data_IF_611873171556
#
_entry.id   IF_611873171556
#
_cell.length_a   1.000
_cell.length_b   1.000
_cell.length_c   1.000
_cell.angle_alpha   90.00
_cell.angle_beta   90.00
_cell.angle_gamma   90.00
#
_symmetry.space_group_name_H-M   'P 1'
#
loop_
_entity.id
_entity.type
_entity.pdbx_description
1 polymer ?
#
# COMPACT_ATOMS: atom_id res chain seq x y z
N UNK A 1 -24.79 -48.68 -7.70
CA UNK A 1 -26.10 -49.09 -7.94
C UNK A 1 -26.45 -50.08 -8.59
N UNK A 2 -26.49 -51.62 -9.49
CA UNK A 2 -26.54 -52.52 -10.17
C UNK A 2 -27.51 -52.50 -10.68
N UNK A 3 -27.47 -52.31 -12.29
CA UNK A 3 -28.21 -52.02 -13.47
C UNK A 3 -28.78 -53.18 -13.62
N UNK A 4 -30.21 -53.23 -13.74
CA UNK A 4 -30.94 -54.76 -13.74
C UNK A 4 -31.62 -54.85 -15.13
N UNK A 5 -31.70 -55.58 -15.87
CA UNK A 5 -32.28 -55.80 -17.81
C UNK A 5 -33.17 -56.73 -17.25
N UNK A 6 -34.76 -57.01 -17.70
CA UNK A 6 -35.72 -57.52 -17.64
C UNK A 6 -35.59 -58.47 -19.12
N UNK A 7 -35.91 -59.73 -19.18
CA UNK A 7 -35.99 -60.84 -20.13
C UNK A 7 -36.92 -61.81 -19.68
N UNK A 8 -37.85 -62.17 -20.48
CA UNK A 8 -39.03 -62.97 -20.44
C UNK A 8 -38.87 -63.99 -19.08
N UNK A 9 -38.32 -64.59 -18.83
CA UNK A 9 -38.05 -65.54 -17.76
C UNK A 9 -36.80 -65.92 -16.55
N UNK A 10 -35.79 -64.43 -17.28
CA UNK A 10 -34.69 -64.35 -16.30
C UNK A 10 -34.32 -62.70 -16.24
N UNK A 11 -33.61 -62.06 -15.61
CA UNK A 11 -33.01 -61.15 -15.45
C UNK A 11 -31.57 -60.64 -15.53
N UNK A 12 -30.95 -60.22 -15.88
CA UNK A 12 -29.45 -59.83 -15.98
C UNK A 12 -29.41 -58.80 -15.44
N UNK A 13 -27.98 -59.00 -14.33
CA UNK A 13 -27.82 -57.88 -13.59
C UNK A 13 -26.12 -57.60 -13.81
N UNK A 14 -26.40 -56.36 -13.77
CA UNK A 14 -24.66 -55.80 -14.10
C UNK A 14 -24.11 -54.90 -12.73
N UNK A 15 -23.06 -55.20 -12.00
CA UNK A 15 -22.47 -54.11 -11.33
C UNK A 15 -21.68 -53.69 -11.47
N UNK A 16 -21.35 -52.13 -10.54
CA UNK A 16 -20.53 -51.79 -10.74
C UNK A 16 -18.75 -51.99 -9.80
N UNK A 17 -18.39 -51.90 -10.82
CA UNK A 17 -17.02 -52.21 -9.96
C UNK A 17 -16.27 -51.32 -8.16
N UNK A 18 -16.99 -50.76 -8.30
CA UNK A 18 -17.14 -50.24 -7.06
C UNK A 18 -18.11 -51.13 -5.44
N UNK A 19 -18.60 -52.00 -6.37
CA UNK A 19 -19.85 -53.07 -5.74
C UNK A 19 -19.82 -54.00 -5.78
N UNK A 20 -19.95 -54.94 -4.75
CA UNK A 20 -19.60 -55.96 -4.25
C UNK A 20 -21.17 -57.32 -4.14
N UNK A 21 -21.14 -57.99 -5.39
CA UNK A 21 -22.39 -58.54 -5.44
C UNK A 21 -22.16 -59.91 -4.65
N UNK A 22 -23.13 -60.30 -4.02
CA UNK A 22 -23.54 -61.44 -3.56
C UNK A 22 -24.91 -62.41 -4.18
N UNK A 23 -24.62 -63.58 -5.10
CA UNK A 23 -25.63 -63.92 -5.27
C UNK A 23 -25.97 -65.51 -4.71
N UNK A 24 -27.24 -65.77 -4.22
CA UNK A 24 -27.36 -66.53 -3.58
C UNK A 24 -28.78 -67.02 -4.51
N UNK A 25 -28.99 -68.50 -4.97
CA UNK A 25 -29.80 -69.68 -5.09
C UNK A 25 -29.98 -70.51 -3.66
N UNK A 26 -31.19 -70.62 -3.93
CA UNK A 26 -31.77 -71.40 -2.76
C UNK A 26 -30.99 -71.58 -1.69
N UNK A 27 -30.57 -70.07 -1.12
CA UNK A 27 -29.56 -70.28 0.15
C UNK A 27 -28.29 -70.54 0.08
N UNK A 28 -28.11 -70.75 -0.84
CA UNK A 28 -26.62 -71.33 -1.09
C UNK A 28 -25.74 -69.94 -2.51
N UNK A 29 -24.55 -69.64 -1.89
CA UNK A 29 -23.86 -69.12 -2.12
C UNK A 29 -23.16 -69.48 -3.79
N UNK A 30 -23.68 -68.50 -5.00
CA UNK A 30 -22.89 -69.44 -6.07
C UNK A 30 -21.83 -68.58 -6.73
N UNK A 31 -22.59 -66.61 -6.44
CA UNK A 31 -21.36 -65.78 -7.46
C UNK A 31 -20.89 -64.76 -6.23
N UNK A 32 -19.73 -64.63 -5.86
CA UNK A 32 -19.34 -63.53 -4.74
C UNK A 32 -18.00 -62.89 -6.02
N UNK A 33 -18.37 -61.47 -5.94
CA UNK A 33 -17.42 -60.72 -6.34
C UNK A 33 -17.60 -59.40 -6.68
N UNK A 34 -16.90 -58.38 -7.35
CA UNK A 34 -16.99 -56.91 -7.80
C UNK A 34 -17.29 -56.55 -8.90
N UNK A 35 -17.94 -56.06 -10.05
CA UNK A 35 -18.19 -55.88 -11.10
C UNK A 35 -18.82 -56.70 -11.74
N UNK A 36 -19.87 -57.84 -11.04
CA UNK A 36 -20.36 -58.94 -11.44
C UNK A 36 -21.09 -58.78 -12.93
N UNK A 37 -21.24 -59.25 -13.91
CA UNK A 37 -22.34 -59.96 -14.55
C UNK A 37 -23.26 -61.12 -14.61
N UNK A 38 -24.90 -60.97 -14.14
CA UNK A 38 -24.50 -62.28 -13.74
C UNK A 38 -26.48 -62.30 -14.67
N UNK A 39 -26.58 -63.79 -14.71
CA UNK A 39 -28.21 -63.99 -15.14
C UNK A 39 -28.59 -64.91 -13.71
N UNK A 40 -29.75 -64.47 -13.76
CA UNK A 40 -30.53 -65.03 -12.36
C UNK A 40 -32.08 -64.74 -12.46
N UNK A 41 -32.39 -65.55 -12.02
CA UNK A 41 -34.06 -66.33 -11.59
C UNK A 41 -34.86 -65.38 -10.51
N UNK A 42 -35.66 -63.75 -10.77
CA UNK A 42 -36.66 -63.75 -9.67
C UNK A 42 -36.68 -63.83 -8.43
N UNK A 43 -37.20 -65.72 -8.58
CA UNK A 43 -38.52 -66.16 -8.37
C UNK A 43 -37.65 -67.51 -7.03
N UNK A 44 -36.34 -67.19 -7.92
CA UNK A 44 -35.48 -68.29 -6.99
C UNK A 44 -34.11 -67.94 -5.89
N UNK A 45 -33.61 -66.62 -6.50
CA UNK A 45 -32.81 -65.89 -6.48
C UNK A 45 -32.77 -64.98 -5.41
N UNK A 46 -31.50 -64.69 -4.47
CA UNK A 46 -31.39 -63.50 -3.79
C UNK A 46 -29.97 -62.58 -3.66
N UNK A 47 -30.11 -61.51 -4.30
CA UNK A 47 -28.98 -60.59 -4.71
C UNK A 47 -28.88 -59.59 -3.56
N UNK A 48 -27.16 -59.35 -2.85
CA UNK A 48 -27.02 -58.70 -2.01
C UNK A 48 -25.93 -57.43 -3.30
N UNK A 49 -26.24 -56.27 -2.34
CA UNK A 49 -24.90 -55.25 -3.38
C UNK A 49 -24.48 -54.64 -1.86
N UNK A 50 -22.90 -54.84 -1.66
CA UNK A 50 -22.29 -54.18 -0.77
C UNK A 50 -21.50 -53.04 -0.93
N UNK A 51 -21.33 -51.64 -1.15
CA UNK A 51 -20.70 -50.90 -2.07
C UNK A 51 -19.23 -51.06 -0.93
N UNK A 52 -18.30 -51.33 -1.50
CA UNK A 52 -16.84 -51.23 -1.26
C UNK A 52 -16.05 -50.14 -1.24
N UNK A 53 -16.37 -48.67 -1.91
CA UNK A 53 -16.16 -47.81 -2.34
C UNK A 53 -15.86 -46.82 -0.31
N UNK A 54 -14.69 -45.90 -0.04
CA UNK A 54 -14.57 -45.39 0.85
C UNK A 54 -16.03 -44.55 0.95
N UNK A 55 -16.54 -44.59 2.29
CA UNK A 55 -17.69 -43.87 2.48
C UNK A 55 -17.51 -43.00 3.69
N UNK A 56 -17.71 -41.46 3.70
CA UNK A 56 -17.83 -40.88 4.96
C UNK A 56 -19.15 -40.69 5.54
N UNK A 57 -19.15 -40.13 7.19
CA UNK A 57 -20.13 -40.41 8.01
C UNK A 57 -19.95 -39.29 8.60
N UNK A 58 -20.74 -38.13 8.85
CA UNK A 58 -20.76 -36.89 9.63
C UNK A 58 -21.05 -37.54 10.99
N UNK A 59 -19.91 -37.09 11.75
CA UNK A 59 -20.27 -37.18 13.37
C UNK A 59 -20.60 -35.73 13.83
N UNK A 60 -21.51 -35.77 14.81
CA UNK A 60 -21.69 -34.40 15.28
C UNK A 60 -21.93 -35.56 17.34
N UNK A 61 -20.96 -35.14 17.70
CA UNK A 61 -20.95 -35.12 19.15
C UNK A 61 -21.40 -34.49 20.69
N UNK A 62 -22.54 -34.57 21.25
CA UNK A 62 -22.61 -33.56 22.23
C UNK A 62 -21.75 -34.34 23.66
N UNK A 63 -20.92 -33.97 24.50
CA UNK A 63 -20.45 -33.97 25.40
C UNK A 63 -20.63 -33.41 26.58
N UNK A 64 -20.60 -33.66 27.42
CA UNK A 64 -19.92 -32.69 29.04
C UNK A 64 -18.41 -33.18 29.74
N UNK A 65 -17.76 -32.17 29.59
CA UNK A 65 -16.63 -32.12 29.82
C UNK A 65 -16.11 -32.23 31.20
N UNK A 66 -15.15 -32.73 32.14
CA UNK A 66 -14.40 -32.89 33.14
C UNK A 66 -15.14 -31.69 33.57
N UNK A 67 -14.57 -30.25 34.22
CA UNK A 67 -15.64 -29.46 34.43
C UNK A 67 -16.83 -29.08 34.28
N UNK A 68 -17.98 -30.03 33.59
CA UNK A 68 -19.36 -30.13 33.65
C UNK A 68 -19.25 -29.09 32.66
N UNK A 69 -18.84 -28.26 31.69
CA UNK A 69 -18.93 -27.67 30.40
C UNK A 69 -19.40 -28.52 29.39
N UNK A 70 -20.84 -28.03 28.83
CA UNK A 70 -21.13 -28.37 27.74
C UNK A 70 -19.85 -28.52 26.06
N UNK A 71 -19.65 -29.21 25.40
CA UNK A 71 -18.63 -29.58 24.14
C UNK A 71 -19.36 -30.43 23.13
N UNK A 72 -19.51 -29.36 22.14
CA UNK A 72 -19.66 -29.86 20.84
C UNK A 72 -18.52 -30.41 20.11
N UNK A 73 -18.41 -31.70 19.68
CA UNK A 73 -17.08 -32.30 18.76
C UNK A 73 -18.16 -32.16 17.21
N UNK A 74 -17.16 -31.59 16.33
CA UNK A 74 -18.04 -32.20 14.70
C UNK A 74 -16.82 -32.36 14.26
N UNK A 75 -16.75 -33.70 13.21
CA UNK A 75 -16.05 -34.46 12.37
C UNK A 75 -16.51 -35.40 11.16
N UNK A 76 -15.71 -36.29 10.75
CA UNK A 76 -16.13 -36.91 9.73
C UNK A 76 -15.31 -38.52 10.02
N UNK A 77 -16.06 -39.65 10.14
CA UNK A 77 -15.36 -40.88 9.69
C UNK A 77 -15.74 -41.30 8.37
N UNK A 78 -14.21 -41.64 8.14
CA UNK A 78 -14.19 -42.37 6.76
C UNK A 78 -14.02 -43.77 6.97
N UNK A 79 -14.94 -45.16 6.15
CA UNK A 79 -15.07 -46.23 6.50
C UNK A 79 -15.36 -47.18 5.25
N UNK A 80 -14.51 -48.27 5.09
CA UNK A 80 -15.00 -49.47 3.79
C UNK A 80 -15.50 -50.51 4.63
N UNK A 81 -16.10 -51.29 3.60
CA UNK A 81 -16.20 -52.76 3.44
C UNK A 81 -15.24 -53.54 3.09
N UNK A 82 -14.39 -53.68 4.47
CA UNK A 82 -13.01 -54.64 3.80
C UNK A 82 -13.74 -56.21 3.52
N UNK A 83 -14.33 -56.56 4.39
CA UNK A 83 -14.95 -57.67 4.05
C UNK A 83 -16.45 -58.03 3.55
N UNK A 84 -16.64 -57.70 2.38
CA UNK A 84 -18.16 -57.46 1.98
C UNK A 84 -18.97 -58.79 2.51
N UNK A 85 -18.82 -59.93 2.31
CA UNK A 85 -19.86 -61.30 2.79
C UNK A 85 -19.43 -61.06 4.27
N UNK A 86 -19.10 -60.82 5.15
CA UNK A 86 -19.10 -60.89 6.66
C UNK A 86 -20.35 -59.73 7.12
N UNK A 87 -20.14 -58.46 6.30
CA UNK A 87 -20.83 -57.37 6.44
C UNK A 87 -22.80 -57.91 5.62
N UNK A 88 -22.48 -58.34 4.82
CA UNK A 88 -23.83 -59.19 4.41
C UNK A 88 -24.44 -59.56 5.43
N UNK A 89 -23.89 -60.58 6.29
CA UNK A 89 -24.46 -61.91 6.83
C UNK A 89 -24.75 -61.03 8.01
N UNK A 90 -24.92 -59.80 8.84
CA UNK A 90 -24.94 -58.88 9.81
C UNK A 90 -26.19 -58.20 9.76
N UNK A 91 -25.98 -57.29 8.42
CA UNK A 91 -26.63 -56.26 7.94
C UNK A 91 -27.55 -56.62 6.55
N UNK A 92 -28.72 -56.15 6.44
CA UNK A 92 -29.41 -56.57 4.69
C UNK A 92 -28.68 -56.24 3.81
N UNK A 93 -28.54 -55.80 3.10
CA UNK A 93 -28.05 -55.59 1.77
C UNK A 93 -28.60 -55.97 0.43
N UNK A 94 -29.73 -56.87 0.98
CA UNK A 94 -30.81 -57.67 -0.01
C UNK A 94 -30.65 -56.35 -1.11
N UNK A 95 -31.37 -56.52 -2.49
CA UNK A 95 -31.37 -55.64 -3.39
C UNK A 95 -33.01 -56.13 -4.32
N UNK A 96 -33.82 -55.20 -3.79
CA UNK A 96 -34.98 -55.21 -5.36
C UNK A 96 -34.47 -55.92 -6.43
N UNK A 97 -34.93 -56.73 -6.52
CA UNK A 97 -34.68 -57.75 -8.09
C UNK A 97 -35.10 -57.09 -8.96
N UNK A 98 -36.55 -56.11 -8.88
CA UNK A 98 -37.44 -55.62 -9.86
C UNK A 98 -36.70 -54.44 -10.27
N UNK A 99 -36.48 -53.42 -8.99
CA UNK A 99 -35.61 -52.12 -9.25
C UNK A 99 -34.13 -51.61 -9.51
N UNK A 100 -33.73 -52.88 -8.43
CA UNK A 100 -31.96 -52.40 -8.50
C UNK A 100 -31.84 -51.78 -6.75
N UNK A 101 -32.65 -51.38 -6.33
CA UNK A 101 -32.71 -50.67 -5.11
C UNK A 101 -32.31 -51.87 -3.94
N UNK A 102 -31.46 -51.29 -2.48
CA UNK A 102 -31.96 -51.71 -1.14
C UNK A 102 -33.03 -52.30 -0.75
N UNK A 103 -33.84 -53.02 -0.40
CA UNK A 103 -34.85 -53.19 0.10
C UNK A 103 -34.77 -52.28 1.74
N UNK A 104 -33.81 -52.52 2.05
CA UNK A 104 -33.81 -51.46 3.69
C UNK A 104 -32.47 -50.42 3.61
N UNK A 105 -32.17 -49.83 4.06
CA UNK A 105 -31.66 -48.72 4.36
C UNK A 105 -30.03 -49.17 4.98
N UNK A 106 -29.36 -50.00 4.35
CA UNK A 106 -28.13 -50.61 5.26
C UNK A 106 -26.96 -49.98 5.37
N UNK A 107 -26.72 -49.13 4.64
CA UNK A 107 -25.82 -47.54 4.64
C UNK A 107 -26.00 -46.51 6.32
N UNK A 108 -27.24 -46.29 6.12
CA UNK A 108 -27.65 -45.99 7.86
C UNK A 108 -27.59 -47.08 8.74
N UNK A 109 -28.01 -47.96 8.98
CA UNK A 109 -27.96 -48.83 10.09
C UNK A 109 -26.30 -49.06 10.19
N UNK A 110 -25.14 -48.87 9.13
CA UNK A 110 -23.71 -49.02 9.56
C UNK A 110 -23.28 -47.38 10.14
N UNK A 111 -23.84 -46.72 9.21
CA UNK A 111 -23.46 -45.23 10.09
C UNK A 111 -24.03 -45.31 11.65
N UNK A 112 -25.32 -45.52 12.06
CA UNK A 112 -25.49 -45.40 13.41
C UNK A 112 -24.35 -46.12 13.80
N UNK A 113 -24.55 -47.29 13.54
CA UNK A 113 -23.81 -48.28 14.68
C UNK A 113 -22.24 -47.87 14.92
N UNK A 114 -21.45 -47.39 13.81
CA UNK A 114 -20.47 -46.43 14.19
C UNK A 114 -20.44 -45.43 14.58
N UNK A 115 -21.20 -44.59 14.64
CA UNK A 115 -21.34 -43.02 15.23
C UNK A 115 -21.74 -43.39 16.42
N UNK A 116 -22.77 -44.33 17.21
CA UNK A 116 -22.42 -45.17 18.32
C UNK A 116 -21.34 -45.27 19.21
N UNK A 117 -20.37 -45.95 18.71
CA UNK A 117 -19.22 -46.56 19.11
C UNK A 117 -18.02 -45.60 19.12
N UNK A 118 -18.21 -44.47 17.78
CA UNK A 118 -17.06 -43.02 17.92
C UNK A 118 -17.44 -42.14 19.03
N UNK A 119 -18.75 -42.09 19.28
CA UNK A 119 -19.36 -41.10 20.11
C UNK A 119 -18.74 -41.89 21.54
N UNK A 120 -19.30 -42.91 22.41
CA UNK A 120 -18.52 -43.73 23.37
C UNK A 120 -17.55 -43.60 23.53
N UNK A 121 -16.36 -43.30 22.51
CA UNK A 121 -14.46 -43.09 22.55
C UNK A 121 -14.91 -41.63 23.07
N UNK A 122 -15.31 -40.81 22.28
CA UNK A 122 -15.39 -39.28 21.90
C UNK A 122 -15.56 -39.16 23.73
N UNK A 123 -16.74 -39.08 23.84
CA UNK A 123 -17.65 -38.98 25.35
C UNK A 123 -16.79 -39.51 26.44
N UNK A 124 -15.94 -40.65 26.47
CA UNK A 124 -15.11 -41.32 27.48
C UNK A 124 -13.79 -40.29 27.77
N UNK A 125 -13.33 -39.77 26.46
CA UNK A 125 -11.83 -39.06 26.59
C UNK A 125 -12.52 -37.35 26.92
N UNK A 126 -13.85 -37.16 26.31
CA UNK A 126 -14.48 -35.63 26.95
C UNK A 126 -14.45 -35.68 28.39
N UNK A 127 -14.92 -36.40 28.98
CA UNK A 127 -15.48 -36.61 30.37
C UNK A 127 -14.24 -36.52 31.07
N UNK A 128 -12.90 -36.95 30.84
CA UNK A 128 -12.02 -36.99 31.77
C UNK A 128 -10.93 -35.86 31.72
N UNK A 129 -11.00 -34.81 30.54
CA UNK A 129 -10.14 -33.85 29.71
C UNK A 129 -11.12 -32.58 30.36
N UNK A 130 -10.36 -31.49 30.96
CA UNK A 130 -11.35 -30.16 31.30
C UNK A 130 -11.32 -29.25 30.01
N UNK A 131 -12.15 -28.59 29.84
CA UNK A 131 -12.25 -27.84 28.73
C UNK A 131 -11.26 -27.01 28.19
N UNK A 132 -10.74 -26.35 29.16
CA UNK A 132 -9.36 -25.51 29.10
C UNK A 132 -8.28 -26.58 27.99
N UNK A 133 -8.16 -27.44 28.35
CA UNK A 133 -7.26 -28.56 28.01
C UNK A 133 -7.78 -28.89 26.66
N UNK A 134 -8.85 -29.13 26.49
CA UNK A 134 -9.89 -29.40 25.34
C UNK A 134 -9.34 -28.60 24.10
N UNK A 135 -9.31 -27.36 24.62
CA UNK A 135 -9.42 -26.29 22.96
C UNK A 135 -8.04 -25.93 23.49
N UNK A 136 -7.32 -26.08 24.16
CA UNK A 136 -5.56 -26.01 24.01
C UNK A 136 -4.79 -26.46 23.22
N UNK A 137 -5.48 -27.45 23.45
CA UNK A 137 -4.32 -28.99 22.83
C UNK A 137 -5.23 -29.37 21.64
N UNK A 138 -6.09 -28.84 21.03
CA UNK A 138 -6.69 -28.69 19.82
C UNK A 138 -7.33 -30.28 19.49
N UNK A 139 -7.73 -30.05 17.70
CA UNK A 139 -8.98 -31.59 17.80
C UNK A 139 -7.93 -33.17 17.92
N UNK A 140 -6.80 -32.84 17.66
CA UNK A 140 -5.78 -34.13 17.76
C UNK A 140 -5.99 -35.22 18.75
N UNK A 141 -5.82 -34.91 20.07
CA UNK A 141 -5.93 -35.99 20.96
C UNK A 141 -6.68 -35.93 20.85
N UNK A 142 -8.02 -35.73 20.72
CA UNK A 142 -9.75 -36.46 20.62
C UNK A 142 -9.82 -36.98 19.60
N UNK A 143 -9.27 -36.90 18.29
CA UNK A 143 -9.07 -37.91 16.87
C UNK A 143 -8.08 -39.22 17.59
N UNK A 144 -7.68 -38.54 17.89
CA UNK A 144 -6.52 -40.33 18.08
C UNK A 144 -7.28 -41.01 19.42
N UNK A 145 -8.20 -39.92 20.00
CA UNK A 145 -8.86 -41.63 21.34
C UNK A 145 -9.81 -42.11 20.39
N UNK A 146 -10.40 -41.56 19.60
CA UNK A 146 -11.57 -42.23 18.66
C UNK A 146 -10.96 -43.18 17.77
N UNK A 147 -9.69 -43.15 17.14
CA UNK A 147 -9.42 -43.78 16.21
C UNK A 147 -8.80 -45.24 16.99
N UNK A 148 -8.13 -44.46 17.81
CA UNK A 148 -7.42 -45.97 18.66
C UNK A 148 -8.51 -46.80 19.19
N UNK A 149 -9.36 -46.19 20.02
CA UNK A 149 -10.76 -47.25 20.23
C UNK A 149 -11.28 -47.83 19.26
N UNK A 150 -12.05 -47.16 18.34
CA UNK A 150 -12.25 -48.15 17.05
C UNK A 150 -11.27 -49.09 16.78
N UNK A 151 -9.93 -48.86 16.23
CA UNK A 151 -9.28 -50.00 15.75
C UNK A 151 -9.10 -50.88 17.13
N UNK A 152 -9.19 -50.56 18.20
CA UNK A 152 -9.03 -51.51 19.33
C UNK A 152 -9.76 -52.46 19.58
N UNK A 153 -11.20 -52.23 18.88
CA UNK A 153 -12.69 -52.98 18.89
C UNK A 153 -12.33 -53.96 18.06
N UNK A 154 -13.23 -55.35 18.77
CA UNK A 154 -13.38 -56.30 17.33
C UNK A 154 -13.83 -56.02 16.62
N UNK A 155 -15.50 -55.48 16.84
CA UNK A 155 -16.47 -55.04 16.46
C UNK A 155 -16.70 -54.92 14.98
N UNK A 156 -15.75 -54.09 14.59
CA UNK A 156 -15.54 -53.66 13.06
C UNK A 156 -14.83 -54.64 12.29
N UNK A 157 -13.78 -55.24 12.98
CA UNK A 157 -13.40 -56.25 11.98
C UNK A 157 -14.20 -57.72 12.09
N UNK A 158 -15.30 -58.05 13.02
CA UNK A 158 -16.27 -59.13 13.05
C UNK A 158 -17.45 -58.86 11.94
N UNK A 159 -17.47 -57.71 11.84
CA UNK A 159 -18.19 -57.12 10.94
C UNK A 159 -18.00 -57.05 9.49
N UNK A 160 -16.53 -57.12 9.02
CA UNK A 160 -15.78 -56.96 7.99
C UNK A 160 -15.80 -55.71 7.65
N UNK A 161 -15.66 -54.39 8.81
CA UNK A 161 -15.42 -52.95 8.48
C UNK A 161 -14.10 -52.72 9.06
N UNK A 162 -13.50 -51.79 7.83
CA UNK A 162 -12.28 -51.07 8.31
C UNK A 162 -12.46 -49.40 8.27
N UNK A 163 -11.98 -49.08 9.57
CA UNK A 163 -11.74 -47.33 9.35
C UNK A 163 -10.79 -47.26 8.91
N UNK A 164 -10.77 -46.03 7.79
CA UNK A 164 -10.02 -45.58 6.70
C UNK A 164 -9.21 -44.23 7.76
N UNK A 165 -10.20 -43.65 8.19
CA UNK A 165 -9.27 -42.50 8.49
C UNK A 165 -10.76 -41.80 10.06
N UNK A 166 -10.27 -40.77 10.99
CA UNK A 166 -11.25 -40.06 11.45
C UNK A 166 -10.72 -38.85 11.51
N UNK A 167 -11.54 -37.61 11.03
CA UNK A 167 -10.35 -36.06 10.78
C UNK A 167 -11.99 -35.21 11.81
N UNK A 168 -11.19 -34.47 12.75
CA UNK A 168 -12.00 -33.87 13.70
C UNK A 168 -12.15 -32.63 13.17
N UNK A 169 -12.65 -31.71 13.05
CA UNK A 169 -13.16 -30.35 11.89
C UNK A 169 -13.09 -29.45 13.17
N UNK A 170 -14.13 -29.79 14.24
CA UNK A 170 -13.87 -28.41 15.29
C UNK A 170 -14.25 -29.62 16.72
N UNK A 171 -13.83 -28.46 17.74
CA UNK A 171 -14.38 -28.43 19.15
C UNK A 171 -14.79 -27.42 19.63
N UNK A 172 -16.38 -27.22 20.04
CA UNK A 172 -16.31 -25.97 20.07
C UNK A 172 -17.26 -26.18 21.81
N UNK A 173 -17.30 -24.90 22.18
CA UNK A 173 -17.66 -25.37 23.87
C UNK A 173 -19.05 -24.15 23.72
N UNK A 174 -19.61 -24.60 24.71
CA UNK A 174 -20.99 -23.19 24.65
C UNK A 174 -21.11 -22.27 24.45
N UNK A 175 -21.33 -21.48 23.77
CA UNK A 175 -21.88 -20.14 23.32
C UNK A 175 -21.32 -18.80 24.36
N UNK A 176 -21.66 -19.16 25.70
CA UNK A 176 -21.67 -18.15 26.12
C UNK A 176 -20.15 -18.49 27.38
N UNK A 177 -19.65 -20.13 27.03
CA UNK A 177 -18.64 -20.29 27.37
C UNK A 177 -17.19 -19.72 27.00
N UNK A 178 -17.27 -19.50 25.68
CA UNK A 178 -16.54 -18.87 24.38
C UNK A 178 -16.42 -17.80 24.66
N UNK A 179 -17.53 -16.84 24.72
CA UNK A 179 -17.50 -15.55 24.65
C UNK A 179 -16.79 -14.96 25.97
N UNK A 180 -16.62 -16.32 27.01
CA UNK A 180 -15.81 -15.58 28.45
C UNK A 180 -14.74 -15.70 28.16
N UNK A 181 -14.41 -16.80 27.62
CA UNK A 181 -13.04 -17.29 27.26
C UNK A 181 -12.60 -16.30 26.40
N UNK A 182 -12.89 -15.72 25.07
CA UNK A 182 -12.13 -14.87 24.51
C UNK A 182 -12.70 -13.31 24.63
N UNK A 183 -13.27 -13.23 25.90
CA UNK A 183 -13.36 -11.80 26.98
C UNK A 183 -12.00 -11.49 27.14
N UNK A 184 -11.13 -12.47 28.07
CA UNK A 184 -9.86 -11.36 28.52
C UNK A 184 -9.19 -11.54 27.39
N UNK A 185 -9.00 -12.01 25.98
CA UNK A 185 -8.46 -12.33 25.34
C UNK A 185 -7.97 -11.00 24.08
N UNK A 186 -9.43 -11.37 23.88
CA UNK A 186 -10.08 -9.71 23.14
C UNK A 186 -9.32 -8.10 23.76
N UNK A 187 -10.02 -8.32 25.27
CA UNK A 187 -9.04 -7.23 26.03
C UNK A 187 -7.62 -6.98 25.86
N UNK A 188 -7.43 -8.01 25.93
CA UNK A 188 -5.65 -7.70 25.88
C UNK A 188 -5.08 -7.17 24.28
N UNK A 189 -5.52 -7.78 23.58
CA UNK A 189 -5.52 -7.30 22.24
C UNK A 189 -5.87 -5.98 22.11
N UNK A 190 -6.95 -5.44 22.76
CA UNK A 190 -7.52 -4.25 22.48
C UNK A 190 -6.17 -3.44 23.56
N UNK A 191 -6.15 -3.36 24.08
CA UNK A 191 -5.02 -2.73 25.21
C UNK A 191 -3.68 -2.68 24.09
N UNK A 192 -2.94 -3.46 23.97
CA UNK A 192 -1.85 -3.37 22.75
C UNK A 192 -1.96 -2.85 21.96
N UNK A 193 -3.47 -3.10 21.14
CA UNK A 193 -3.46 -2.17 20.20
C UNK A 193 -3.42 -0.44 20.02
N UNK A 194 -4.20 0.01 21.22
CA UNK A 194 -4.35 1.01 21.91
C UNK A 194 -2.81 1.82 22.78
N UNK A 195 -2.03 0.67 23.29
CA UNK A 195 -0.75 0.89 23.29
C UNK A 195 0.40 0.94 22.21
N UNK A 196 0.19 0.51 21.14
CA UNK A 196 1.30 0.32 20.24
C UNK A 196 0.38 1.97 19.30
N UNK A 197 -1.20 2.52 19.23
CA UNK A 197 -1.18 3.26 18.72
C UNK A 197 -1.33 4.86 19.56
N UNK A 198 -0.80 4.79 21.06
CA UNK A 198 -0.47 5.72 21.66
C UNK A 198 1.09 5.68 21.63
N UNK A 199 1.89 4.95 20.91
CA UNK A 199 3.61 4.86 20.80
C UNK A 199 3.29 5.26 19.72
N UNK A 200 2.56 5.25 18.33
CA UNK A 200 2.88 5.81 17.27
C UNK A 200 2.54 7.19 17.12
N UNK A 201 1.07 7.91 18.15
CA UNK A 201 1.27 9.19 18.16
C UNK A 201 1.81 9.84 19.01
N UNK A 202 2.61 9.48 20.13
CA UNK A 202 3.80 10.02 20.64
C UNK A 202 5.25 10.23 20.00
N UNK A 203 5.36 9.42 18.90
CA UNK A 203 6.40 9.38 18.08
C UNK A 203 6.12 10.14 16.72
N UNK A 204 4.92 10.83 16.25
CA UNK A 204 4.62 11.44 15.00
C UNK A 204 4.66 13.13 16.17
N UNK A 205 4.10 13.00 16.94
CA UNK A 205 4.12 14.16 17.75
C UNK A 205 5.92 14.91 18.25
N UNK A 206 6.28 14.15 18.55
CA UNK A 206 8.12 13.89 18.61
C UNK A 206 9.01 14.56 17.06
N UNK A 207 8.21 13.84 16.20
CA UNK A 207 8.79 14.30 14.51
C UNK A 207 8.16 15.44 14.09
N UNK A 208 6.85 15.64 14.26
CA UNK A 208 6.33 17.25 14.26
C UNK A 208 7.34 18.58 15.14
N UNK A 209 7.23 17.93 16.18
CA UNK A 209 8.58 19.21 17.10
C UNK A 209 9.52 19.37 16.73
N UNK A 210 10.21 18.16 15.81
CA UNK A 210 11.76 17.97 15.32
C UNK A 210 11.38 18.91 13.81
N UNK A 211 10.65 18.31 13.31
CA UNK A 211 10.49 19.21 12.04
C UNK A 211 10.26 20.63 11.83
N UNK A 212 9.33 21.54 13.03
CA UNK A 212 8.82 23.02 13.78
C UNK A 212 10.36 23.35 14.06
N UNK A 213 11.21 22.58 15.13
CA UNK A 213 11.91 23.06 15.48
C UNK A 213 13.39 23.65 14.08
N UNK A 214 13.47 22.40 13.66
CA UNK A 214 14.33 22.32 12.01
C UNK A 214 13.94 23.75 11.42
N UNK A 215 12.34 23.86 10.74
CA UNK A 215 11.93 25.08 10.70
C UNK A 215 12.28 26.49 11.25
N UNK A 216 12.16 26.29 12.10
CA UNK A 216 12.29 27.91 12.83
C UNK A 216 14.11 28.14 12.91
N UNK A 217 15.11 26.94 13.02
CA UNK A 217 16.07 26.61 12.79
C UNK A 217 16.79 27.67 11.42
N UNK A 218 16.24 27.20 10.41
CA UNK A 218 16.19 27.29 9.06
C UNK A 218 15.83 28.80 8.99
N UNK A 219 14.83 29.25 9.42
CA UNK A 219 14.38 30.80 9.37
C UNK A 219 15.35 31.85 10.23
N UNK A 220 16.05 31.31 11.04
CA UNK A 220 17.06 32.30 11.57
C UNK A 220 17.73 31.95 11.15
N UNK A 221 18.63 31.11 10.13
CA UNK A 221 19.75 31.52 9.12
C UNK A 221 19.42 31.60 8.19
N UNK A 222 18.10 31.70 7.79
CA UNK A 222 18.03 32.71 6.54
C UNK A 222 17.88 34.13 6.79
N UNK A 223 17.48 34.38 7.96
CA UNK A 223 17.62 35.82 8.60
C UNK A 223 18.62 36.10 8.68
N UNK A 224 19.12 35.65 9.11
CA UNK A 224 20.78 35.86 9.60
C UNK A 224 21.76 36.03 8.13
N UNK A 225 21.97 35.38 7.01
CA UNK A 225 22.23 35.24 5.84
C UNK A 225 21.56 36.66 5.13
N UNK A 226 20.18 36.76 5.21
CA UNK A 226 19.79 38.16 4.35
C UNK A 226 20.38 39.52 4.45
N UNK A 227 20.36 39.29 6.61
CA UNK A 227 21.21 40.31 7.24
C UNK A 227 22.79 40.70 6.72
N UNK A 228 23.29 39.50 6.94
CA UNK A 228 24.81 39.59 6.33
C UNK A 228 24.71 40.10 4.70
N UNK A 229 24.18 39.32 4.01
CA UNK A 229 23.86 40.04 2.41
C UNK A 229 23.64 41.61 2.88
N UNK A 230 22.67 42.51 3.58
CA UNK A 230 22.21 43.60 3.40
C UNK A 230 23.60 44.58 4.15
N UNK A 231 24.19 43.64 4.81
CA UNK A 231 25.84 44.63 4.95
C UNK A 231 26.35 44.44 4.58
N UNK A 232 27.03 43.20 3.63
CA UNK A 232 27.97 43.37 2.43
C UNK A 232 27.58 44.15 1.71
N UNK A 233 26.00 44.32 1.20
CA UNK A 233 25.81 44.94 -0.23
C UNK A 233 25.59 46.67 0.19
N UNK A 234 25.60 47.03 1.50
CA UNK A 234 25.64 48.49 1.98
C UNK A 234 27.19 48.89 2.34
N UNK A 235 27.78 48.03 2.69
CA UNK A 235 29.47 48.06 2.65
C UNK A 235 30.33 48.25 0.38
N UNK A 236 29.32 47.27 0.14
CA UNK A 236 30.13 47.51 -1.12
C UNK A 236 29.24 48.98 -1.98
N UNK A 237 27.91 49.47 -1.70
CA UNK A 237 27.63 50.49 -2.10
C UNK A 237 28.14 51.56 -1.66
N UNK A 238 28.80 51.55 -0.53
CA UNK A 238 29.77 52.78 0.61
C UNK A 238 30.94 52.48 -0.22
N UNK A 239 31.54 52.21 -0.86
CA UNK A 239 32.83 51.86 -1.40
C UNK A 239 32.78 51.94 -2.58
N UNK A 240 31.93 51.60 -3.45
CA UNK A 240 31.50 52.27 -5.00
C UNK A 240 31.30 53.68 -4.86
N UNK A 241 30.76 54.28 -3.45
CA UNK A 241 30.03 55.61 -3.72
C UNK A 241 31.48 56.70 -2.99
N UNK A 242 32.38 55.96 -2.36
CA UNK A 242 33.73 56.53 -2.45
C UNK A 242 34.27 56.45 -3.44
N UNK A 243 34.73 55.29 -4.10
CA UNK A 243 35.23 55.13 -5.26
C UNK A 243 35.38 56.23 -6.82
N UNK A 244 33.61 56.40 -6.64
CA UNK A 244 33.43 57.44 -7.45
C UNK A 244 33.31 58.34 -7.27
N UNK A 245 32.91 58.99 -5.84
CA UNK A 245 33.99 59.92 -5.49
C UNK A 245 35.25 60.31 -5.84
N UNK A 246 36.18 59.36 -5.49
CA UNK A 246 37.74 60.10 -5.67
C UNK A 246 37.70 60.19 -7.21
N UNK A 247 37.09 59.10 -7.90
CA UNK A 247 36.96 59.25 -9.37
C UNK A 247 36.72 60.34 -9.58
N UNK A 248 35.39 60.91 -9.37
CA UNK A 248 34.72 62.74 -10.14
C UNK A 248 36.24 63.53 -9.14
N UNK A 249 36.53 63.00 -7.94
CA UNK A 249 37.45 64.38 -7.71
C UNK A 249 39.10 64.34 -8.42
N UNK A 250 39.45 63.15 -8.73
CA UNK A 250 40.40 62.97 -9.83
C UNK A 250 39.85 63.64 -10.96
N UNK A 251 39.07 63.41 -11.72
CA UNK A 251 38.37 64.04 -13.12
C UNK A 251 38.72 65.86 -13.10
N UNK A 252 37.94 66.54 -11.73
CA UNK A 252 37.80 67.87 -11.71
C UNK A 252 39.18 68.57 -11.60
N UNK A 253 39.85 67.32 -10.72
CA UNK A 253 41.68 67.72 -10.37
C UNK A 253 42.29 67.95 -11.65
N UNK A 254 42.11 66.97 -12.42
CA UNK A 254 42.74 67.07 -14.04
C UNK A 254 41.93 67.79 -14.78
N UNK A 255 40.66 67.88 -14.68
CA UNK A 255 40.13 69.02 -15.68
C UNK A 255 40.39 70.86 -15.45
N UNK A 256 40.68 70.91 -13.85
CA UNK A 256 41.30 71.90 -13.05
C UNK A 256 42.43 72.34 -13.64
N UNK A 257 44.22 71.36 -14.03
CA UNK A 257 44.59 71.51 -14.52
C UNK A 257 45.06 71.73 -15.92
N UNK A 258 44.01 70.83 -16.78
CA UNK A 258 43.87 71.48 -18.04
C UNK A 258 43.66 72.72 -18.37
N UNK A 259 42.33 73.20 -17.69
CA UNK A 259 41.97 74.65 -17.83
C UNK A 259 43.38 74.91 -17.39
N UNK A 260 43.86 75.33 -16.40
CA UNK A 260 44.77 76.10 -16.02
C UNK A 260 46.07 76.31 -16.68
N UNK A 261 46.52 74.52 -17.65
CA UNK A 261 47.38 75.17 -18.57
C UNK A 261 47.05 75.51 -19.88
N UNK A 262 45.42 75.19 -20.09
CA UNK A 262 45.32 75.88 -21.51
C UNK A 262 45.04 77.57 -21.43
N UNK A 263 44.72 77.68 -20.40
CA UNK A 263 44.14 79.82 -20.08
C UNK A 263 45.72 80.24 -19.59
N UNK A 264 46.65 79.31 -18.70
CA UNK A 264 47.86 80.09 -19.28
C UNK A 264 48.69 80.17 -20.51
N UNK A 265 48.83 79.01 -21.08
CA UNK A 265 49.11 79.29 -21.91
C UNK A 265 48.34 80.33 -23.36
N UNK A 266 46.79 80.59 -23.08
CA UNK A 266 46.26 81.66 -23.76
C UNK A 266 46.74 82.90 -23.13
N UNK A 267 46.67 83.46 -21.85
CA UNK A 267 47.18 84.54 -21.42
C UNK A 267 48.53 84.62 -21.97
N UNK A 268 50.04 84.04 -22.12
CA UNK A 268 51.51 84.00 -22.70
C UNK A 268 50.80 84.78 -23.67
N UNK A 269 50.26 84.10 -24.48
CA UNK A 269 50.01 83.95 -25.57
C UNK A 269 49.37 85.30 -26.08
N UNK A 270 48.23 86.14 -25.34
CA UNK A 270 47.74 87.22 -25.61
C UNK A 270 48.61 88.81 -25.08
N UNK A 271 49.53 88.07 -24.44
CA UNK A 271 50.36 89.20 -23.69
C UNK A 271 51.23 89.33 -24.90
N UNK A 272 52.18 88.44 -24.83
CA UNK A 272 52.67 88.21 -26.63
C UNK A 272 51.63 89.36 -27.97
N UNK A 273 51.38 88.97 -28.10
CA UNK A 273 50.10 89.64 -28.76
C UNK A 273 50.35 90.76 -28.71
N UNK A 274 49.82 91.48 -27.40
CA UNK A 274 49.35 92.46 -26.99
C UNK A 274 51.17 93.51 -27.20
N UNK A 275 51.97 92.74 -26.61
CA UNK A 275 53.19 93.23 -26.51
C UNK A 275 53.28 93.89 -28.04
N UNK A 276 53.47 92.63 -29.14
CA UNK A 276 53.74 92.90 -30.49
C UNK A 276 52.73 93.99 -31.05
N UNK A 277 51.34 94.05 -30.41
CA UNK A 277 50.58 95.24 -31.23
C UNK A 277 51.09 96.73 -30.40
N UNK A 278 52.14 96.56 -29.62
CA UNK A 278 52.55 98.18 -28.92
C UNK A 278 53.52 98.92 -30.00
N UNK A 279 53.98 98.27 -30.17
CA UNK A 279 55.17 98.54 -31.79
C UNK A 279 54.50 99.13 -33.17
N UNK A 280 53.43 98.65 -33.62
CA UNK A 280 52.90 98.60 -34.80
C UNK A 280 52.26 100.09 -34.59
N UNK A 281 52.25 100.64 -35.86
CA UNK A 281 52.06 102.51 -35.89
C UNK A 281 49.98 101.86 -36.62
N UNK A 282 49.47 103.14 -35.86
CA UNK A 282 47.93 103.16 -35.51
C UNK A 282 47.26 103.03 -37.08
N UNK A 283 47.30 103.29 -38.55
CA UNK A 283 46.95 102.98 -39.21
C UNK A 283 47.07 101.54 -39.49
N UNK A 284 47.98 100.86 -39.17
CA UNK A 284 47.68 99.25 -39.13
C UNK A 284 47.25 98.16 -38.70
N UNK A 285 47.09 99.16 -37.23
CA UNK A 285 45.99 98.22 -36.29
C UNK A 285 44.22 99.01 -36.45
N UNK A 286 44.18 99.58 -37.34
CA UNK A 286 43.07 100.19 -37.97
C UNK A 286 42.61 99.13 -38.87
N UNK A 287 43.39 98.97 -39.70
CA UNK A 287 43.55 97.79 -40.80
C UNK A 287 43.03 96.56 -40.08
N UNK A 288 43.75 96.02 -39.25
CA UNK A 288 43.88 94.83 -38.09
C UNK A 288 42.43 94.60 -37.76
N UNK A 289 42.12 96.00 -36.61
CA UNK A 289 40.74 95.95 -36.64
C UNK A 289 39.29 95.69 -37.53
N UNK A 290 39.34 96.29 -38.74
CA UNK A 290 38.43 95.96 -39.70
C UNK A 290 38.30 94.64 -40.30
N UNK A 291 39.75 93.96 -40.37
CA UNK A 291 40.03 92.56 -40.76
C UNK A 291 39.40 91.65 -39.98
N UNK A 292 39.21 91.66 -38.67
CA UNK A 292 38.90 90.93 -37.38
C UNK A 292 37.17 91.34 -37.30
N UNK A 293 37.01 92.36 -37.47
CA UNK A 293 35.59 92.48 -37.69
C UNK A 293 34.63 92.28 -38.72
N UNK A 294 35.72 92.28 -39.95
CA UNK A 294 35.02 91.70 -41.05
C UNK A 294 34.78 90.17 -40.61
N UNK A 295 36.00 89.53 -40.36
CA UNK A 295 35.34 87.88 -40.30
C UNK A 295 34.79 87.62 -39.38
N UNK A 296 33.70 88.05 -38.41
CA UNK A 296 33.58 88.01 -37.19
C UNK A 296 31.43 88.01 -37.91
N UNK A 297 31.31 88.98 -39.03
CA UNK A 297 30.36 89.30 -39.33
C UNK A 297 30.03 88.29 -40.24
N UNK A 298 30.97 87.51 -41.16
CA UNK A 298 30.19 86.10 -41.29
C UNK A 298 29.77 84.98 -40.92
N UNK A 299 29.48 85.32 -39.57
CA UNK A 299 28.77 83.91 -38.92
C UNK A 299 27.42 84.70 -37.79
N UNK A 300 26.73 85.64 -38.31
CA UNK A 300 25.58 86.45 -37.97
C UNK A 300 24.68 86.04 -39.09
N UNK A 301 23.85 84.68 -38.59
CA UNK A 301 22.91 84.53 -39.83
C UNK A 301 21.66 85.54 -39.58
N UNK A 302 21.18 85.77 -38.26
CA UNK A 302 19.97 86.69 -38.14
C UNK A 302 20.27 88.16 -36.87
N UNK A 303 20.58 89.23 -37.58
CA UNK A 303 20.74 90.31 -37.60
C UNK A 303 19.10 91.44 -37.66
N UNK A 304 18.47 91.36 -36.63
CA UNK A 304 16.90 92.29 -36.68
C UNK A 304 17.63 93.35 -35.66
N UNK A 305 17.44 94.82 -37.41
CA UNK A 305 17.55 95.75 -36.30
C UNK A 305 16.61 96.73 -36.64
N UNK A 306 15.97 96.98 -35.75
CA UNK A 306 14.74 97.38 -35.63
C UNK A 306 15.25 99.30 -35.35
N UNK A 307 14.70 99.86 -36.84
CA UNK A 307 15.08 101.56 -36.78
C UNK A 307 14.81 102.25 -35.39
N UNK A 308 14.68 101.70 -34.02
CA UNK A 308 14.46 102.62 -32.86
C UNK A 308 16.05 102.27 -32.26
N UNK A 309 16.49 101.13 -32.49
CA UNK A 309 18.31 101.15 -31.96
C UNK A 309 19.00 102.31 -32.57
N UNK A 310 19.18 102.10 -34.30
CA UNK A 310 19.81 103.30 -34.78
C UNK A 310 20.00 104.70 -34.58
N UNK A 311 18.71 105.08 -34.00
CA UNK A 311 18.58 106.54 -33.52
C UNK A 311 19.40 107.08 -32.62
N UNK A 312 19.74 106.05 -31.11
CA UNK A 312 20.12 105.82 -30.07
C UNK A 312 21.45 105.63 -29.61
N UNK A 313 22.31 105.10 -31.30
CA UNK A 313 23.88 105.43 -31.76
C UNK A 313 24.18 106.41 -32.03
N UNK A 314 23.47 106.57 -32.89
CA UNK A 314 24.02 107.80 -33.78
C UNK A 314 24.31 109.57 -32.83
N UNK A 315 23.03 109.42 -31.72
CA UNK A 315 23.00 110.35 -30.56
C UNK A 315 24.22 110.33 -29.97
N UNK A 316 24.37 109.13 -29.38
CA UNK A 316 25.58 109.35 -28.47
C UNK A 316 26.85 109.50 -29.15
N UNK A 317 27.30 108.69 -30.44
CA UNK A 317 28.32 108.97 -31.06
C UNK A 317 28.42 110.47 -31.08
N UNK A 318 27.34 111.19 -31.66
CA UNK A 318 27.67 112.45 -31.99
C UNK A 318 28.01 113.55 -31.01
N UNK A 319 27.50 113.51 -29.98
CA UNK A 319 27.69 113.82 -28.51
C UNK A 319 28.68 113.81 -27.93
N UNK A 320 29.62 112.81 -27.97
CA UNK A 320 30.77 112.91 -27.53
C UNK A 320 32.11 113.16 -28.51
N UNK A 321 31.52 113.79 -28.95
CA UNK A 321 32.69 114.96 -29.84
C UNK A 321 32.80 116.50 -29.88
N UNK A 322 31.84 117.24 -28.36
CA UNK A 322 31.77 118.19 -28.52
C UNK A 322 32.02 118.17 -26.75
N UNK A 323 32.97 117.94 -26.04
CA UNK A 323 33.63 118.07 -25.43
C UNK A 323 35.44 117.68 -25.15
#
# INVERSE_FOLDING_TARGET
MAEIRRFPFVRHLRADSISHVLHYRRATLRHSGSGLAIWFNPMSDSVAEVPIDDRDLQLVIHGRSFDFQDITAQGVLTFRAAEPAKLAQRIDFNIDLSQGTWQAQPLEKVGLMLSQLAQEYALSYIAQTPVRELLTRGVAPLRDAIEAGLRGTSTLGDMGLELVTVRISAVSPSADLEKAIEAPTREKIKQEADEAAYARRALAVEKERAIAENEMQNKIELAKREQQLIEQQGTNAQGQAEDAARAAKIAADSEAERIATVEGAKATLERERVEFLHDVPPGVLLALAAQVFASKIETIEHLNITPDMLGTLLTDVLSKKAS
#
